data_IF_879106307408
#
_entry.id   IF_879106307408
#
_cell.length_a   1.000
_cell.length_b   1.000
_cell.length_c   1.000
_cell.angle_alpha   90.00
_cell.angle_beta   90.00
_cell.angle_gamma   90.00
#
_symmetry.space_group_name_H-M   'P 1'
#
loop_
_entity.id
_entity.type
_entity.pdbx_description
1 polymer ?
#
# COMPACT_ATOMS: atom_id res chain seq x y z
N UNK A 1 -31.73 -4.28 9.29
CA UNK A 1 -30.54 -4.79 8.47
C UNK A 1 -29.13 -4.61 9.64
N UNK A 2 -28.85 -5.75 10.21
CA UNK A 2 -27.30 -5.94 10.66
C UNK A 2 -26.39 -6.21 9.54
N UNK A 3 -25.60 -4.86 9.75
CA UNK A 3 -24.76 -4.59 9.10
C UNK A 3 -23.80 -5.73 9.15
N UNK A 4 -23.64 -6.21 7.52
CA UNK A 4 -22.92 -7.53 7.53
C UNK A 4 -21.38 -6.91 7.48
N UNK A 5 -20.75 -6.35 7.75
CA UNK A 5 -19.39 -5.88 7.64
C UNK A 5 -18.48 -5.69 8.81
N UNK A 6 -17.65 -6.69 8.50
CA UNK A 6 -16.55 -6.87 9.63
C UNK A 6 -15.94 -5.69 9.74
N UNK A 7 -16.41 -4.99 10.41
CA UNK A 7 -15.49 -3.31 10.55
C UNK A 7 -13.96 -3.56 11.26
N UNK A 8 -13.44 -4.67 12.19
CA UNK A 8 -12.87 -4.85 12.64
C UNK A 8 -11.63 -5.11 11.53
N UNK A 9 -11.93 -5.84 10.66
CA UNK A 9 -11.06 -6.18 9.44
C UNK A 9 -10.55 -5.04 8.35
N UNK A 10 -11.45 -3.88 8.25
CA UNK A 10 -11.48 -3.05 7.54
C UNK A 10 -10.22 -1.91 8.53
N UNK A 11 -10.35 -1.80 9.91
CA UNK A 11 -9.91 -1.04 10.91
C UNK A 11 -8.12 -1.73 11.37
N UNK A 12 -8.44 -3.13 11.02
CA UNK A 12 -6.93 -3.64 10.88
C UNK A 12 -6.24 -3.14 9.47
N UNK A 13 -6.71 -3.65 8.74
CA UNK A 13 -5.95 -3.24 7.76
C UNK A 13 -5.77 -1.59 7.18
N UNK A 14 -6.51 -0.86 7.83
CA UNK A 14 -6.48 0.41 7.64
C UNK A 14 -5.20 0.54 8.51
N UNK A 15 -4.93 0.44 10.12
CA UNK A 15 -3.80 0.40 10.93
C UNK A 15 -2.47 -0.13 10.33
N UNK A 16 -2.58 -1.53 9.50
CA UNK A 16 -1.34 -2.26 9.11
C UNK A 16 -0.68 -1.53 7.81
N UNK A 17 -1.76 -0.49 6.83
CA UNK A 17 -1.29 0.53 5.92
C UNK A 17 -0.37 1.62 7.12
N UNK A 18 -0.99 2.48 7.64
CA UNK A 18 -0.46 3.56 8.26
C UNK A 18 0.63 3.47 9.34
N UNK A 19 0.74 1.85 9.96
CA UNK A 19 2.45 1.54 10.61
C UNK A 19 3.29 1.20 9.36
N UNK A 20 2.96 0.78 8.16
CA UNK A 20 3.94 0.78 7.19
C UNK A 20 4.23 2.12 6.66
N UNK A 21 3.54 3.02 6.15
CA UNK A 21 3.93 4.46 6.03
C UNK A 21 4.49 4.85 7.34
N UNK A 22 4.16 4.44 8.05
CA UNK A 22 5.76 5.07 9.04
C UNK A 22 6.58 4.94 9.64
N UNK A 23 6.81 3.34 8.63
CA UNK A 23 8.54 3.30 8.12
C UNK A 23 9.18 3.95 7.42
N UNK A 24 8.58 4.68 6.29
CA UNK A 24 9.21 5.93 5.80
C UNK A 24 9.41 7.38 6.10
N UNK A 25 8.60 7.11 7.58
CA UNK A 25 9.12 8.63 8.54
C UNK A 25 9.66 8.52 9.28
N UNK A 26 10.11 7.24 9.89
CA UNK A 26 10.87 7.03 11.13
C UNK A 26 12.12 6.69 10.94
N UNK A 27 12.34 5.59 9.71
CA UNK A 27 13.47 5.14 9.45
C UNK A 27 14.68 6.07 8.23
N UNK A 28 15.42 5.98 9.25
CA UNK A 28 16.74 7.19 8.31
C UNK A 28 17.52 6.22 6.78
N UNK A 29 17.25 7.57 5.84
CA UNK A 29 17.81 6.88 4.73
C UNK A 29 19.18 6.46 4.41
N UNK A 30 20.14 6.58 6.02
CA UNK A 30 21.69 6.49 5.87
C UNK A 30 21.57 5.25 6.50
N UNK A 31 20.37 4.77 6.82
CA UNK A 31 20.49 3.13 7.14
C UNK A 31 21.22 2.39 5.90
N UNK A 32 21.98 1.74 5.85
CA UNK A 32 21.93 0.63 4.65
C UNK A 32 22.12 -0.67 5.62
N UNK A 33 22.21 -1.56 4.54
CA UNK A 33 22.41 -3.42 5.19
C UNK A 33 23.90 -3.44 3.81
N UNK A 34 25.15 -3.88 4.84
CA UNK A 34 25.95 -4.15 4.11
C UNK A 34 26.13 -5.89 4.01
N UNK A 35 25.35 -6.75 3.25
CA UNK A 35 25.55 -7.91 2.87
C UNK A 35 27.03 -8.81 2.90
N UNK A 36 28.21 -7.86 2.45
CA UNK A 36 29.20 -9.08 2.34
C UNK A 36 30.45 -8.37 3.52
N UNK A 37 29.99 -7.23 4.23
CA UNK A 37 30.82 -6.12 5.20
C UNK A 37 32.07 -5.75 4.74
N UNK A 38 32.31 -5.37 3.55
CA UNK A 38 33.44 -5.08 2.71
C UNK A 38 32.55 -3.11 2.14
N UNK A 39 31.47 -2.71 2.57
CA UNK A 39 31.08 -1.90 1.82
C UNK A 39 30.82 -1.98 0.28
N UNK A 40 31.01 -2.40 -0.40
CA UNK A 40 30.82 -2.84 -1.56
C UNK A 40 29.02 -2.90 -2.27
N UNK A 41 28.06 -3.36 -1.84
CA UNK A 41 26.68 -3.79 -1.62
C UNK A 41 26.08 -3.18 -0.73
N UNK A 42 25.78 -1.75 -0.40
CA UNK A 42 25.05 -1.30 0.15
C UNK A 42 23.59 -1.42 -0.15
N UNK A 43 22.32 -1.80 0.26
CA UNK A 43 21.42 -1.92 0.15
C UNK A 43 20.44 -1.19 0.90
N UNK A 44 19.74 -0.24 0.73
CA UNK A 44 18.71 0.45 1.64
C UNK A 44 18.03 -0.46 2.74
N UNK A 45 17.74 0.02 3.57
CA UNK A 45 16.99 -0.59 4.77
C UNK A 45 15.71 -0.06 4.76
N UNK A 46 15.39 0.91 4.74
CA UNK A 46 14.28 1.47 4.04
C UNK A 46 13.40 0.84 3.12
N UNK A 47 14.37 0.75 1.81
CA UNK A 47 13.22 0.17 0.72
C UNK A 47 13.17 -1.90 1.03
N UNK A 48 14.07 -1.90 2.49
CA UNK A 48 13.84 -3.76 2.44
C UNK A 48 12.83 -3.40 3.43
N UNK A 49 12.53 -2.89 3.99
CA UNK A 49 11.31 -2.77 5.21
C UNK A 49 10.49 -2.44 4.68
N UNK A 50 10.08 -1.57 3.61
CA UNK A 50 8.74 -0.81 2.48
C UNK A 50 8.64 -2.51 2.03
N UNK A 51 9.41 -3.03 1.12
CA UNK A 51 8.92 -4.22 0.48
C UNK A 51 8.22 -5.42 1.49
N UNK A 52 9.10 -5.84 2.62
CA UNK A 52 8.64 -6.82 3.74
C UNK A 52 7.40 -6.35 4.22
N UNK A 53 6.95 -4.97 4.57
CA UNK A 53 5.84 -4.61 5.26
C UNK A 53 4.91 -4.71 3.80
N UNK A 54 5.08 -4.21 2.99
CA UNK A 54 4.34 -4.79 1.57
C UNK A 54 3.54 -5.98 1.51
N UNK A 55 4.80 -6.60 1.67
CA UNK A 55 4.18 -8.08 1.90
C UNK A 55 3.24 -8.98 3.23
N UNK A 56 3.76 -8.55 4.37
CA UNK A 56 2.85 -8.50 5.56
C UNK A 56 1.34 -8.04 5.23
N UNK A 57 1.44 -6.36 4.77
CA UNK A 57 0.03 -6.13 4.64
C UNK A 57 -1.07 -6.77 3.30
N UNK A 58 -0.22 -7.65 2.18
CA UNK A 58 -0.84 -8.60 1.41
C UNK A 58 -1.24 -9.80 2.10
N UNK A 59 -0.68 -10.65 2.50
CA UNK A 59 -0.26 -11.63 3.69
C UNK A 59 -1.93 -11.33 4.45
N UNK A 60 -2.29 -10.15 5.07
CA UNK A 60 -3.50 -9.56 5.41
C UNK A 60 -4.60 -10.35 4.83
N UNK A 61 -4.56 -9.65 3.77
CA UNK A 61 -5.38 -9.66 2.88
C UNK A 61 -6.02 -10.83 1.99
N UNK A 62 -5.12 -11.76 2.05
CA UNK A 62 -4.68 -13.18 1.64
C UNK A 62 -5.61 -14.09 2.34
N UNK A 63 -5.15 -14.38 3.40
CA UNK A 63 -5.40 -14.91 4.87
C UNK A 63 -6.28 -14.96 5.70
N UNK A 64 -6.53 -13.50 5.70
CA UNK A 64 -7.44 -13.07 6.80
C UNK A 64 -8.58 -13.60 6.11
N UNK A 65 -10.17 -14.51 6.54
CA UNK A 65 -11.38 -14.67 5.81
C UNK A 65 -11.92 -13.74 6.06
N UNK A 66 -13.01 -12.49 5.65
CA UNK A 66 -14.15 -12.14 6.11
C UNK A 66 -15.03 -12.08 4.28
N UNK A 67 -16.14 -11.81 4.52
CA UNK A 67 -17.20 -11.49 3.54
C UNK A 67 -16.39 -11.12 2.15
N UNK A 68 -16.97 -11.16 1.25
CA UNK A 68 -16.47 -10.36 0.00
C UNK A 68 -16.70 -9.08 0.21
N UNK A 69 -17.86 -8.37 0.26
CA UNK A 69 -17.53 -6.78 0.64
C UNK A 69 -16.48 -6.54 1.73
N UNK A 70 -16.59 -6.85 2.78
CA UNK A 70 -15.66 -6.79 3.87
C UNK A 70 -14.32 -6.83 3.44
N UNK A 71 -13.52 -7.61 2.32
CA UNK A 71 -12.82 -7.47 1.66
C UNK A 71 -12.05 -6.86 0.71
N UNK A 72 -13.36 -6.45 -0.22
CA UNK A 72 -12.55 -5.45 -0.67
C UNK A 72 -12.77 -4.22 -0.44
N UNK A 73 -13.62 -3.70 0.34
CA UNK A 73 -13.53 -2.33 1.05
C UNK A 73 -12.23 -2.50 2.03
N UNK A 74 -11.68 -3.36 2.80
CA UNK A 74 -10.43 -3.55 3.81
C UNK A 74 -9.68 -3.17 2.53
N UNK A 75 -9.37 -3.75 1.08
CA UNK A 75 -8.30 -4.19 0.37
C UNK A 75 -8.36 -2.47 -0.41
N UNK A 76 -9.25 -2.08 -0.74
CA UNK A 76 -9.35 -1.12 -1.49
C UNK A 76 -8.77 0.55 -0.44
N UNK A 77 -9.21 0.35 0.58
CA UNK A 77 -8.92 1.57 1.83
C UNK A 77 -7.64 1.30 1.97
N UNK A 78 -7.08 0.57 1.95
CA UNK A 78 -5.84 -0.08 2.56
C UNK A 78 -4.73 0.39 1.19
N UNK A 79 -4.73 -0.45 -0.21
CA UNK A 79 -4.45 0.03 -1.09
C UNK A 79 -4.30 1.82 -1.44
N UNK A 80 -5.18 2.55 -1.52
CA UNK A 80 -5.47 3.70 -1.56
C UNK A 80 -4.42 5.02 -0.54
N UNK A 81 -4.67 4.29 1.01
CA UNK A 81 -3.37 4.73 2.05
C UNK A 81 -1.59 4.33 1.54
N UNK A 82 -1.54 3.21 0.74
CA UNK A 82 -0.32 2.94 0.07
C UNK A 82 -0.28 3.89 -0.81
N UNK A 83 -0.48 3.57 -1.52
CA UNK A 83 -0.56 4.60 -3.02
C UNK A 83 -0.43 6.02 -2.53
N UNK A 84 -1.35 6.55 -1.88
CA UNK A 84 -0.61 8.32 -1.81
C UNK A 84 0.66 8.33 -0.78
N UNK A 85 0.67 6.97 0.26
CA UNK A 85 1.95 7.30 0.88
C UNK A 85 3.45 7.28 -0.14
N UNK A 86 3.28 6.22 -1.53
CA UNK A 86 4.27 5.72 -2.10
C UNK A 86 4.43 7.71 -2.76
N UNK A 87 3.35 8.45 -3.35
CA UNK A 87 3.43 9.20 -3.98
C UNK A 87 3.66 10.74 -2.85
N UNK A 88 3.56 10.85 -1.98
CA UNK A 88 4.08 11.74 -1.20
C UNK A 88 5.60 11.72 -0.19
N UNK A 89 6.03 10.17 -0.41
CA UNK A 89 7.43 9.99 0.15
C UNK A 89 8.71 9.72 -0.98
N UNK A 90 7.80 9.63 -2.24
CA UNK A 90 8.59 9.20 -3.57
C UNK A 90 8.28 10.56 -4.20
N UNK A 91 8.76 11.54 -4.40
CA UNK A 91 7.39 12.43 -5.53
C UNK A 91 8.82 12.47 -6.43
N UNK A 92 8.17 11.99 -8.09
CA UNK A 92 8.06 12.22 -9.28
C UNK A 92 8.97 12.81 -10.06
N UNK A 93 9.21 13.78 -9.39
CA UNK A 93 10.16 15.15 -9.80
C UNK A 93 11.21 15.60 -9.37
N UNK A 94 11.81 14.49 -8.43
CA UNK A 94 13.26 14.75 -8.62
C UNK A 94 14.15 15.17 -9.43
N UNK A 95 14.85 16.34 -9.76
CA UNK A 95 15.74 15.94 -10.80
C UNK A 95 17.35 15.13 -10.95
N UNK A 96 17.40 14.56 -10.00
CA UNK A 96 18.17 13.66 -9.56
C UNK A 96 18.21 12.26 -9.95
N UNK A 97 16.39 11.94 -10.40
CA UNK A 97 15.84 10.59 -10.71
C UNK A 97 16.10 10.48 -11.92
N UNK A 98 17.06 9.81 -12.74
CA UNK A 98 17.00 9.12 -14.02
C UNK A 98 15.95 8.15 -14.42
N UNK A 99 15.17 7.79 -13.58
CA UNK A 99 13.92 6.81 -13.42
C UNK A 99 12.86 7.39 -13.62
N UNK A 100 12.58 8.58 -13.53
CA UNK A 100 11.20 9.51 -13.04
C UNK A 100 9.99 9.07 -13.82
N UNK A 101 10.29 9.30 -15.59
CA UNK A 101 9.15 8.49 -16.30
C UNK A 101 8.23 7.29 -15.73
N UNK A 102 9.48 6.44 -15.77
CA UNK A 102 8.55 4.79 -14.75
C UNK A 102 8.10 5.03 -13.54
N UNK A 103 8.66 6.05 -12.69
CA UNK A 103 7.84 6.02 -11.45
C UNK A 103 6.65 6.84 -11.85
N UNK A 104 6.98 7.80 -12.40
CA UNK A 104 5.26 8.36 -12.80
C UNK A 104 4.20 7.06 -13.66
N UNK A 105 4.94 6.33 -14.29
CA UNK A 105 3.72 5.19 -14.58
C UNK A 105 3.13 4.74 -14.28
N UNK A 106 4.07 4.02 -12.76
CA UNK A 106 3.69 3.19 -12.06
C UNK A 106 2.98 3.56 -10.56
N UNK A 107 2.99 4.87 -10.63
CA UNK A 107 1.96 6.14 -9.85
C UNK A 107 0.74 5.72 -10.97
N UNK A 108 0.35 6.58 -11.35
CA UNK A 108 -0.86 6.46 -12.12
C UNK A 108 -1.34 5.22 -12.62
N UNK A 109 -0.74 4.02 -12.64
CA UNK A 109 -1.33 2.63 -12.79
C UNK A 109 -2.21 2.35 -11.48
N UNK A 110 -1.10 2.67 -10.44
CA UNK A 110 -1.61 2.81 -8.66
C UNK A 110 -3.13 3.15 -8.53
N UNK A 111 -2.95 4.44 -8.90
CA UNK A 111 -4.15 5.59 -9.04
C UNK A 111 -4.85 4.98 -9.85
N UNK A 112 -5.55 4.61 -10.82
CA UNK A 112 -5.86 3.73 -11.89
C UNK A 112 -6.44 2.97 -11.06
N UNK A 113 -6.08 1.93 -10.32
CA UNK A 113 -6.52 0.92 -9.64
C UNK A 113 -7.16 1.13 -8.77
N UNK A 114 -6.80 2.22 -7.85
CA UNK A 114 -7.60 2.74 -6.80
C UNK A 114 -9.07 3.03 -7.33
N UNK A 115 -8.99 3.77 -8.28
CA UNK A 115 -10.22 4.85 -8.49
C UNK A 115 -11.38 3.44 -8.91
N UNK A 116 -10.61 2.42 -10.16
CA UNK A 116 -11.36 1.40 -10.86
C UNK A 116 -11.79 -0.10 -9.40
N UNK A 117 -10.97 0.22 -8.45
CA UNK A 117 -11.48 -0.84 -6.82
C UNK A 117 -12.79 -0.08 -6.46
N UNK A 118 -12.44 1.03 -6.46
CA UNK A 118 -14.08 2.23 -5.57
C UNK A 118 -14.79 1.94 -6.31
N UNK A 119 -14.69 2.04 -7.81
CA UNK A 119 -16.07 2.41 -8.72
C UNK A 119 -16.74 1.05 -8.22
N UNK A 120 -16.33 -0.25 -8.29
CA UNK A 120 -16.36 -1.86 -8.45
C UNK A 120 -17.36 -1.69 -6.99
N UNK A 121 -17.13 -1.70 -6.10
CA UNK A 121 -17.12 -0.99 -4.65
C UNK A 121 -18.87 -1.01 -4.97
N UNK A 122 -18.78 0.63 -5.26
CA UNK A 122 -19.80 1.32 -5.66
C UNK A 122 -20.85 0.90 -6.36
N UNK A 123 -20.60 0.42 -7.31
CA UNK A 123 -21.57 -0.22 -8.44
C UNK A 123 -22.19 -1.78 -7.45
N UNK A 124 -21.44 -2.73 -6.89
CA UNK A 124 -21.83 -3.88 -6.39
C UNK A 124 -22.95 -3.33 -5.43
N UNK A 125 -23.32 -2.14 -4.62
CA UNK A 125 -24.29 -1.73 -3.71
C UNK A 125 -25.22 -1.14 -4.79
N UNK A 126 -25.25 -0.73 -5.81
CA UNK A 126 -25.88 -0.20 -6.36
C UNK A 126 -27.04 -1.35 -7.16
N UNK A 127 -26.41 -2.30 -7.82
CA UNK A 127 -27.27 -3.29 -8.21
C UNK A 127 -27.98 -4.31 -6.98
N UNK A 128 -27.26 -3.99 -6.04
CA UNK A 128 -28.04 -5.13 -5.08
C UNK A 128 -29.29 -4.03 -4.04
N UNK A 129 -29.34 -3.06 -4.79
CA UNK A 129 -30.09 -2.01 -4.09
C UNK A 129 -31.83 -1.72 -5.49
N UNK A 130 -31.76 -2.50 -6.61
CA UNK A 130 -32.24 -2.27 -7.48
C UNK A 130 -33.44 -4.03 -7.82
#
# INVERSE_FOLDING_TARGET
MNSPLEIRKVVIGVVLAILWMCLFIFIKDSIVIDWSGDGSNLTSLKMVLGVIGLIVVACYHLFINANPETKKLSATATLTIIWLSLIFFYPFKDPGNTNGGAVGFFALIGGLAVVVLWVRFFSDDLVASA
#
